data_IF_209971859242
#
_entry.id   IF_209971859242
#
_cell.length_a   1.000
_cell.length_b   1.000
_cell.length_c   1.000
_cell.angle_alpha   90.00
_cell.angle_beta   90.00
_cell.angle_gamma   90.00
#
_symmetry.space_group_name_H-M   'P 1'
#
loop_
_entity.id
_entity.type
_entity.pdbx_description
1 polymer ?
#
# COMPACT_ATOMS: atom_id res chain seq x y z
N UNK A 1 -21.37 -18.42 9.30
CA UNK A 1 -20.99 -17.15 9.48
C UNK A 1 -22.23 -16.80 9.94
N UNK A 2 -22.64 -16.28 11.25
CA UNK A 2 -24.21 -15.91 12.16
C UNK A 2 -24.03 -14.77 13.22
N UNK A 3 -23.36 -14.11 13.06
CA UNK A 3 -23.58 -13.18 14.92
C UNK A 3 -22.61 -11.98 14.54
N UNK A 4 -22.08 -11.68 13.54
CA UNK A 4 -21.87 -9.96 13.38
C UNK A 4 -22.99 -9.27 12.76
N UNK A 5 -23.78 -8.92 13.12
CA UNK A 5 -24.87 -8.02 12.13
C UNK A 5 -23.67 -6.36 12.01
N UNK A 6 -24.71 -5.70 11.06
CA UNK A 6 -23.61 -4.33 10.47
C UNK A 6 -24.60 -3.15 11.39
N UNK A 7 -23.29 -3.25 12.01
CA UNK A 7 -24.25 -1.88 13.42
C UNK A 7 -24.93 -0.48 12.19
N UNK A 8 -24.14 0.46 11.60
CA UNK A 8 -24.15 1.01 11.14
C UNK A 8 -24.63 1.55 9.44
N UNK A 9 -25.17 2.47 8.92
CA UNK A 9 -25.84 2.17 7.27
C UNK A 9 -24.87 1.86 5.92
N UNK A 10 -24.14 2.52 6.72
CA UNK A 10 -22.57 2.18 5.84
C UNK A 10 -22.21 1.07 5.99
N UNK A 11 -21.97 -0.29 6.64
CA UNK A 11 -21.83 -1.64 6.49
C UNK A 11 -22.89 -2.43 6.00
N UNK A 12 -23.99 -1.98 6.10
CA UNK A 12 -25.52 -2.26 5.72
C UNK A 12 -25.64 -2.35 4.40
N UNK A 13 -24.98 -1.30 3.97
CA UNK A 13 -24.83 -1.32 2.26
C UNK A 13 -23.72 -2.15 1.63
N UNK A 14 -22.63 -1.95 2.72
CA UNK A 14 -21.90 -2.67 2.19
C UNK A 14 -22.14 -3.89 1.97
N UNK A 15 -22.48 -5.04 2.64
CA UNK A 15 -23.73 -5.81 3.47
C UNK A 15 -24.61 -6.40 1.99
N UNK A 16 -25.64 -5.30 1.98
CA UNK A 16 -26.31 -5.81 0.93
C UNK A 16 -25.98 -5.72 -1.00
N UNK A 17 -24.52 -5.18 -1.17
CA UNK A 17 -24.02 -4.82 -2.31
C UNK A 17 -24.57 -6.27 -3.07
N UNK A 18 -24.20 -7.28 -3.84
CA UNK A 18 -24.13 -8.08 -4.83
C UNK A 18 -22.45 -8.24 -4.72
N UNK A 19 -22.16 -9.28 -5.05
CA UNK A 19 -20.36 -9.79 -4.61
C UNK A 19 -20.31 -9.46 -5.87
N UNK A 20 -19.62 -9.19 -6.57
CA UNK A 20 -19.44 -9.17 -7.81
C UNK A 20 -18.52 -9.98 -8.34
N UNK A 21 -19.34 -10.90 -9.38
CA UNK A 21 -17.73 -12.17 -10.12
C UNK A 21 -16.88 -11.66 -10.19
N UNK A 22 -16.95 -10.59 -10.89
CA UNK A 22 -15.88 -9.92 -11.89
C UNK A 22 -14.78 -8.96 -10.63
N UNK A 23 -14.10 -9.58 -9.95
CA UNK A 23 -13.73 -8.20 -9.18
C UNK A 23 -12.25 -7.55 -9.77
N UNK A 24 -12.41 -6.03 -10.05
CA UNK A 24 -11.30 -5.22 -10.41
C UNK A 24 -9.94 -6.05 -9.96
N UNK A 25 -9.05 -6.57 -10.92
CA UNK A 25 -7.48 -6.75 -10.28
C UNK A 25 -6.90 -6.07 -9.72
N UNK A 26 -7.05 -4.60 -9.77
CA UNK A 26 -6.45 -3.54 -9.29
C UNK A 26 -7.53 -1.91 -9.03
N UNK A 27 -7.25 -1.41 -8.16
CA UNK A 27 -7.57 0.11 -7.78
C UNK A 27 -6.70 1.29 -8.89
N UNK A 28 -7.35 1.75 -9.74
CA UNK A 28 -6.75 2.84 -10.32
C UNK A 28 -6.15 3.70 -9.53
N UNK A 29 -4.83 3.77 -9.75
CA UNK A 29 -3.18 4.51 -8.83
C UNK A 29 -2.89 3.39 -7.94
N UNK A 30 -3.31 2.12 -7.68
CA UNK A 30 -2.97 1.52 -7.04
C UNK A 30 -1.67 0.39 -7.44
N UNK A 31 -1.29 -0.51 -6.88
CA UNK A 31 0.61 -1.15 -7.68
C UNK A 31 -0.78 -2.47 -7.70
N UNK A 32 -0.90 -2.91 -9.14
CA UNK A 32 -1.44 -4.24 -9.65
C UNK A 32 -0.57 -5.50 -9.36
N UNK A 33 1.00 -5.17 -8.78
CA UNK A 33 2.06 -6.30 -8.48
C UNK A 33 2.25 -6.68 -7.19
N UNK A 34 1.63 -8.14 -6.56
CA UNK A 34 1.01 -8.53 -5.44
C UNK A 34 2.48 -9.46 -4.93
N UNK A 35 3.45 -9.15 -4.71
CA UNK A 35 4.93 -10.18 -4.18
C UNK A 35 5.39 -8.67 -2.98
N UNK A 36 4.80 -8.71 -1.66
CA UNK A 36 3.51 -9.68 -1.75
C UNK A 36 2.38 -8.63 -1.51
N UNK A 37 2.74 -7.43 -2.30
CA UNK A 37 1.99 -6.34 -2.29
C UNK A 37 2.08 -4.77 -1.68
N UNK A 38 1.84 -3.92 -2.49
CA UNK A 38 1.87 -2.41 -1.69
C UNK A 38 0.69 -1.90 -1.05
N UNK A 39 -0.17 -1.95 -1.46
CA UNK A 39 -1.55 -1.05 -0.72
C UNK A 39 -2.17 -2.24 -0.02
N UNK A 40 -2.32 -3.24 -0.83
CA UNK A 40 -2.96 -4.80 -1.10
C UNK A 40 -2.26 -5.70 -1.12
N UNK A 41 -2.22 -6.47 -0.37
CA UNK A 41 -1.74 -7.97 -0.33
C UNK A 41 -2.42 -8.93 -1.60
N UNK A 42 -1.68 -10.25 -2.15
CA UNK A 42 -2.23 -10.94 -2.93
C UNK A 42 -3.83 -11.49 -2.08
N UNK A 43 -3.63 -11.81 -1.02
CA UNK A 43 -4.69 -12.46 0.07
C UNK A 43 -5.86 -11.16 0.26
N UNK A 44 -5.80 -9.91 -0.33
CA UNK A 44 -6.60 -8.67 0.15
C UNK A 44 -6.07 -8.51 1.51
N UNK A 45 -5.18 -8.46 1.96
CA UNK A 45 -4.84 -8.28 3.32
C UNK A 45 -4.16 -7.03 3.47
N UNK A 46 -4.56 -5.65 4.56
CA UNK A 46 -3.80 -4.79 4.30
C UNK A 46 -2.38 -5.04 4.91
N UNK A 47 -1.35 -3.90 4.55
CA UNK A 47 -0.18 -4.27 4.87
C UNK A 47 1.09 -5.24 5.11
N UNK A 48 0.48 -5.99 3.89
CA UNK A 48 1.00 -7.70 3.53
C UNK A 48 2.81 -7.75 3.73
N UNK A 49 3.67 -6.83 3.87
CA UNK A 49 4.59 -6.67 4.64
C UNK A 49 4.56 -5.09 5.55
N UNK A 50 5.11 -5.34 6.67
CA UNK A 50 5.48 -3.71 7.65
C UNK A 50 5.25 -2.35 6.56
N UNK A 51 5.15 -1.66 6.31
CA UNK A 51 5.15 -1.03 4.78
C UNK A 51 6.59 -0.23 5.34
N UNK A 52 6.77 0.33 6.75
CA UNK A 52 8.10 1.04 6.56
C UNK A 52 9.72 0.65 6.36
N UNK A 53 9.80 -0.89 6.55
CA UNK A 53 10.51 -1.82 6.43
C UNK A 53 10.70 -2.05 4.99
N UNK A 54 9.49 -2.46 3.98
CA UNK A 54 9.38 -2.43 2.76
C UNK A 54 9.85 -1.12 2.34
N UNK A 55 9.36 -0.19 2.50
CA UNK A 55 9.64 1.56 1.76
C UNK A 55 11.05 1.23 1.63
N UNK A 56 11.80 1.66 3.35
CA UNK A 56 13.42 1.14 3.21
C UNK A 56 13.99 0.19 1.67
N UNK A 57 13.35 -1.13 1.61
CA UNK A 57 14.34 -1.68 1.27
C UNK A 57 13.60 -1.51 -0.01
N UNK A 58 12.54 -1.15 -0.94
CA UNK A 58 12.47 -1.04 -2.27
C UNK A 58 13.07 0.19 -2.73
N UNK A 59 13.60 1.35 -1.68
CA UNK A 59 14.32 2.58 -2.28
C UNK A 59 15.57 2.36 -2.56
N UNK A 60 16.45 1.39 -1.25
CA UNK A 60 17.48 1.24 -1.53
C UNK A 60 17.57 -0.03 -2.94
N UNK A 61 16.93 -0.92 -2.72
CA UNK A 61 17.47 -1.55 -4.14
C UNK A 61 17.26 -0.58 -5.56
N UNK A 62 18.25 -0.91 -6.50
CA UNK A 62 18.02 -0.37 -8.08
C UNK A 62 17.38 -0.79 -8.47
N UNK A 63 16.64 -2.03 -8.32
CA UNK A 63 15.11 -2.14 -8.90
C UNK A 63 14.07 -2.27 -7.88
N UNK A 64 13.42 -0.82 -7.41
CA UNK A 64 12.31 -0.70 -6.23
C UNK A 64 11.00 -1.49 -7.33
N UNK A 65 10.36 -2.84 -6.72
CA UNK A 65 9.53 -3.55 -7.25
C UNK A 65 8.30 -2.34 -7.14
N UNK A 66 7.94 -1.44 -6.34
CA UNK A 66 6.53 -0.76 -6.41
C UNK A 66 7.38 1.45 -6.74
N UNK A 67 8.05 1.20 -7.73
CA UNK A 67 8.47 2.03 -8.36
C UNK A 67 7.45 3.35 -8.75
N UNK A 68 5.90 2.58 -9.12
CA UNK A 68 4.89 3.66 -9.58
C UNK A 68 4.25 4.29 -8.00
N UNK A 69 4.84 3.98 -6.86
CA UNK A 69 4.35 4.27 -5.71
C UNK A 69 5.41 4.84 -4.93
N UNK A 70 6.61 3.85 -4.54
CA UNK A 70 7.57 4.43 -3.93
C UNK A 70 8.59 4.67 -4.51
N UNK A 71 9.33 5.92 -4.51
CA UNK A 71 10.82 6.95 -5.22
C UNK A 71 11.53 6.07 -4.77
N UNK A 72 12.21 5.33 -5.92
CA UNK A 72 13.52 4.92 -5.95
C UNK A 72 14.76 5.79 -6.03
N UNK A 73 15.84 4.97 -5.55
CA UNK A 73 17.05 5.41 -5.30
C UNK A 73 18.02 6.39 -6.14
N UNK A 74 18.25 5.30 -7.70
CA UNK A 74 18.37 6.13 -8.96
C UNK A 74 17.87 7.38 -9.26
N UNK A 75 16.78 7.62 -8.91
CA UNK A 75 16.13 8.92 -9.75
C UNK A 75 16.06 9.76 -8.39
N UNK A 76 15.73 9.68 -7.41
CA UNK A 76 15.93 10.07 -5.72
C UNK A 76 16.38 9.66 -4.68
N UNK A 77 17.59 9.40 -4.78
CA UNK A 77 18.49 9.04 -4.05
C UNK A 77 18.52 9.76 -2.30
N UNK A 78 18.48 11.34 -1.99
CA UNK A 78 18.13 12.06 -0.94
C UNK A 78 16.85 12.05 -0.08
N UNK A 79 15.46 10.99 -0.67
CA UNK A 79 14.72 10.93 -0.46
C UNK A 79 14.29 10.36 0.80
N UNK A 80 15.33 9.85 1.23
CA UNK A 80 15.26 9.27 2.83
C UNK A 80 15.59 9.59 3.77
N UNK A 81 16.67 10.96 3.34
CA UNK A 81 17.84 11.58 3.78
C UNK A 81 17.05 11.87 5.46
N UNK A 82 16.23 12.22 5.47
CA UNK A 82 15.31 13.19 6.43
C UNK A 82 14.68 12.10 7.32
N UNK A 83 14.98 10.93 7.31
CA UNK A 83 14.50 9.89 7.64
C UNK A 83 15.60 8.96 8.55
N UNK A 84 16.23 9.49 9.91
CA UNK A 84 17.32 8.36 10.37
C UNK A 84 16.94 7.12 10.95
N UNK A 85 15.52 7.28 11.55
CA UNK A 85 14.82 6.18 11.88
C UNK A 85 13.34 6.16 11.16
N UNK A 86 13.02 5.02 10.22
CA UNK A 86 11.82 5.29 9.57
C UNK A 86 10.99 5.17 10.18
N UNK A 87 11.19 3.98 11.60
CA UNK A 87 9.93 3.72 12.52
C UNK A 87 9.34 4.73 13.18
N UNK A 88 9.65 6.16 13.33
CA UNK A 88 9.56 7.42 13.91
C UNK A 88 10.21 8.46 13.47
N UNK A 89 10.74 8.29 11.92
CA UNK A 89 10.55 10.06 11.61
C UNK A 89 9.84 9.33 10.12
N UNK A 90 8.69 9.03 9.59
CA UNK A 90 8.20 8.65 8.68
C UNK A 90 7.52 9.98 8.30
N UNK A 91 7.09 10.67 9.19
CA UNK A 91 6.09 11.98 8.79
C UNK A 91 7.36 12.94 8.20
N UNK A 92 8.36 12.82 8.30
CA UNK A 92 9.45 13.92 7.52
C UNK A 92 9.62 13.23 5.72
N UNK A 93 8.98 11.84 5.54
CA UNK A 93 8.73 11.96 4.40
C UNK A 93 7.86 12.67 3.00
N UNK A 94 8.96 13.46 2.27
CA UNK A 94 7.91 14.35 1.27
C UNK A 94 7.48 13.46 0.21
N UNK A 95 6.49 14.04 -0.69
CA UNK A 95 5.87 13.75 -2.07
C UNK A 95 6.91 14.26 -2.94
N UNK A 96 7.05 13.23 -4.32
CA UNK A 96 7.80 13.58 -5.14
C UNK A 96 7.00 14.20 -6.13
N UNK A 97 6.86 14.99 -6.36
CA UNK A 97 5.93 16.00 -8.15
C UNK A 97 5.91 15.22 -9.14
N UNK A 98 4.76 14.90 -9.87
CA UNK A 98 4.93 14.70 -10.81
C UNK A 98 5.64 15.51 -12.02
#
# INVERSE_FOLDING_TARGET
MGHIEPLHKKARKMFSRPQSDVRGYAVEGCCPSYNPGWEVGANNNLDPCPWQNDLVACHAFIICWWGGQVPDYIQNPNWLDNCSNIQNDWTNLCVVPD
#
